data_IF_080717147491
#
_entry.id   IF_080717147491
#
_cell.length_a   1.000
_cell.length_b   1.000
_cell.length_c   1.000
_cell.angle_alpha   90.00
_cell.angle_beta   90.00
_cell.angle_gamma   90.00
#
_symmetry.space_group_name_H-M   'P 1'
#
loop_
_entity.id
_entity.type
_entity.pdbx_description
1 polymer ?
#
# COMPACT_ATOMS: atom_id res chain seq x y z
N UNK A 1 4.25 -17.45 6.89
CA UNK A 1 4.39 -17.77 7.90
C UNK A 1 3.44 -17.53 9.39
N UNK A 2 3.33 -16.08 10.00
CA UNK A 2 2.64 -15.50 10.36
C UNK A 2 1.15 -15.77 9.80
N UNK A 3 0.68 -15.36 9.18
CA UNK A 3 -0.60 -15.55 8.76
C UNK A 3 -1.31 -17.35 8.79
N UNK A 4 -0.36 -18.28 8.22
CA UNK A 4 -0.55 -19.54 8.24
C UNK A 4 -0.65 -19.96 9.79
N UNK A 5 0.15 -19.28 10.78
CA UNK A 5 -0.24 -19.63 12.10
C UNK A 5 -1.70 -18.99 12.50
N UNK A 6 -1.56 -18.03 12.63
CA UNK A 6 -2.75 -17.11 12.80
C UNK A 6 -4.15 -17.85 12.37
N UNK A 7 -3.89 -18.51 11.06
CA UNK A 7 -5.20 -19.03 10.53
C UNK A 7 -5.44 -20.51 10.95
N UNK A 8 -4.19 -21.34 11.43
CA UNK A 8 -4.16 -22.35 12.35
C UNK A 8 -4.47 -22.64 14.22
N UNK A 9 -4.83 -21.45 14.35
CA UNK A 9 -4.80 -21.42 15.56
C UNK A 9 -6.58 -20.24 15.86
N UNK A 10 -7.94 -21.13 16.05
CA UNK A 10 -9.38 -20.41 16.03
C UNK A 10 -8.96 -18.90 16.69
N UNK A 11 -9.45 -18.02 17.05
CA UNK A 11 -9.60 -16.59 17.50
C UNK A 11 -7.58 -15.97 17.73
N UNK A 12 -6.75 -16.23 16.76
CA UNK A 12 -5.17 -16.02 17.03
C UNK A 12 -5.50 -15.04 16.35
N UNK A 13 -5.09 -13.52 16.61
CA UNK A 13 -4.54 -12.84 15.78
C UNK A 13 -2.72 -12.48 15.65
N UNK A 14 -3.25 -11.99 14.34
CA UNK A 14 -1.55 -11.99 13.82
C UNK A 14 -0.65 -10.83 14.49
N UNK A 15 -1.52 -10.03 15.32
CA UNK A 15 -0.78 -9.25 16.55
C UNK A 15 -0.34 -9.67 17.31
N UNK A 16 -0.62 -10.91 17.89
CA UNK A 16 -0.07 -12.07 19.09
C UNK A 16 0.87 -12.85 18.84
N UNK A 17 1.52 -12.77 17.38
CA UNK A 17 2.68 -13.77 17.13
C UNK A 17 3.88 -12.79 16.77
N UNK A 18 4.75 -13.52 17.74
CA UNK A 18 6.30 -12.94 17.75
C UNK A 18 6.66 -13.95 16.73
N UNK A 19 7.85 -13.60 15.86
CA UNK A 19 8.51 -14.03 15.39
C UNK A 19 10.00 -14.19 15.61
N UNK A 20 11.22 -14.83 15.83
CA UNK A 20 12.67 -14.61 16.14
C UNK A 20 13.71 -15.12 15.24
N UNK A 21 14.77 -14.98 14.72
CA UNK A 21 15.62 -16.42 15.14
C UNK A 21 15.87 -16.70 16.00
N UNK A 22 17.09 -17.80 15.18
CA UNK A 22 17.87 -18.71 16.36
C UNK A 22 19.37 -17.59 17.01
N UNK A 23 19.28 -16.43 16.62
CA UNK A 23 20.16 -16.20 17.48
C UNK A 23 19.19 -15.03 18.49
N UNK A 24 18.13 -15.06 18.39
CA UNK A 24 17.45 -13.89 19.26
C UNK A 24 16.73 -12.78 18.47
N UNK A 25 16.80 -12.33 17.15
CA UNK A 25 17.16 -11.35 16.72
C UNK A 25 15.34 -11.40 16.30
N UNK A 26 14.63 -9.98 16.25
CA UNK A 26 13.25 -10.63 16.13
C UNK A 26 13.14 -9.67 14.52
N UNK A 27 12.23 -10.69 14.04
CA UNK A 27 11.94 -10.72 12.57
C UNK A 27 10.57 -10.16 12.72
N UNK A 28 9.87 -10.41 12.90
CA UNK A 28 8.35 -9.88 12.90
C UNK A 28 7.61 -9.73 14.61
N UNK A 29 6.88 -8.72 14.86
CA UNK A 29 6.43 -8.44 16.44
C UNK A 29 4.93 -8.43 15.84
N UNK A 30 4.47 -9.38 16.55
CA UNK A 30 2.93 -9.08 16.90
C UNK A 30 2.26 -7.45 17.78
N UNK A 31 3.45 -7.26 18.10
CA UNK A 31 3.02 -6.06 19.09
C UNK A 31 3.09 -5.00 18.37
N UNK A 32 3.78 -5.04 17.37
CA UNK A 32 3.51 -3.38 16.35
C UNK A 32 2.28 -2.89 15.82
N UNK A 33 2.35 -1.31 16.69
CA UNK A 33 1.31 -0.50 16.09
C UNK A 33 0.89 -0.51 15.03
N UNK A 34 -0.81 -0.86 14.63
CA UNK A 34 -0.87 -0.69 12.94
C UNK A 34 -0.48 0.67 12.52
N UNK A 35 -0.19 1.95 12.77
CA UNK A 35 0.03 2.52 12.02
C UNK A 35 1.41 2.42 11.51
N UNK A 36 2.63 1.76 12.18
CA UNK A 36 4.17 1.55 12.21
C UNK A 36 4.15 0.54 11.00
N UNK A 37 2.93 -0.66 11.23
CA UNK A 37 2.50 -1.26 9.97
C UNK A 37 2.21 -0.82 8.67
N UNK A 38 1.68 -0.22 9.11
CA UNK A 38 1.46 0.64 7.55
C UNK A 38 2.43 1.60 6.82
N UNK A 39 3.10 2.22 7.82
CA UNK A 39 4.13 2.86 7.22
C UNK A 39 5.30 2.14 6.63
N UNK A 40 5.56 0.56 7.30
CA UNK A 40 6.64 -0.19 6.81
C UNK A 40 6.12 -0.75 5.59
N UNK A 41 4.86 -0.70 5.07
CA UNK A 41 4.51 -1.02 3.63
C UNK A 41 4.60 -0.38 2.89
N UNK A 42 4.20 0.57 2.91
CA UNK A 42 4.40 1.82 2.26
C UNK A 42 5.67 2.06 2.11
N UNK A 43 7.09 1.96 2.49
CA UNK A 43 8.42 2.34 2.59
C UNK A 43 8.65 1.09 1.46
N UNK A 44 8.51 -0.04 2.14
CA UNK A 44 8.63 -1.34 1.01
C UNK A 44 8.04 -1.26 -0.61
N UNK A 45 6.95 -0.48 -0.94
CA UNK A 45 6.26 -0.19 -1.70
C UNK A 45 7.38 0.72 -2.36
N UNK A 46 7.54 1.93 -2.21
CA UNK A 46 8.53 2.88 -2.50
C UNK A 46 10.08 2.38 -2.82
N UNK A 47 10.88 1.43 -2.02
CA UNK A 47 11.97 0.87 -2.29
C UNK A 47 11.63 0.03 -3.32
N UNK A 48 10.59 -0.94 -3.84
CA UNK A 48 10.15 -1.53 -5.06
C UNK A 48 9.98 -0.82 -5.89
N UNK A 49 9.54 0.67 -6.07
CA UNK A 49 9.44 1.48 -7.44
C UNK A 49 10.87 1.55 -7.60
N UNK A 50 11.42 2.24 -6.89
CA UNK A 50 12.38 2.90 -6.90
C UNK A 50 13.74 1.94 -7.38
N UNK A 51 13.69 0.59 -7.51
CA UNK A 51 14.43 -0.78 -7.55
C UNK A 51 13.85 -1.15 -9.18
N UNK A 52 12.77 -0.97 -9.46
CA UNK A 52 12.06 -1.00 -11.03
C UNK A 52 12.75 0.14 -11.53
N UNK A 53 12.69 1.36 -11.30
CA UNK A 53 13.08 2.49 -12.12
C UNK A 53 14.66 2.28 -12.40
N UNK A 54 15.14 1.97 -11.52
CA UNK A 54 16.95 2.07 -11.45
C UNK A 54 16.90 0.57 -12.12
N UNK A 55 16.81 -0.23 -12.71
CA UNK A 55 16.26 -1.30 -13.83
C UNK A 55 16.52 -0.67 -14.86
N UNK A 56 15.45 -0.15 -15.00
CA UNK A 56 14.74 0.77 -16.16
C UNK A 56 15.99 1.59 -16.55
N UNK A 57 16.52 2.01 -15.63
CA UNK A 57 17.71 3.25 -15.97
C UNK A 57 18.98 2.05 -16.70
N UNK A 58 19.25 1.40 -16.10
CA UNK A 58 20.25 0.07 -16.42
C UNK A 58 19.79 -0.18 -17.60
N UNK A 59 18.95 -1.29 -18.14
CA UNK A 59 18.35 -1.63 -19.56
C UNK A 59 18.58 -0.62 -20.08
N UNK A 60 18.45 0.70 -20.20
CA UNK A 60 18.99 1.67 -21.63
C UNK A 60 20.28 1.84 -21.16
N UNK A 61 20.88 2.43 -20.39
CA UNK A 61 22.19 3.01 -20.16
C UNK A 61 23.68 1.81 -20.13
N UNK A 62 22.91 0.28 -19.73
CA UNK A 62 24.26 -0.45 -20.10
C UNK A 62 24.82 -0.80 -21.42
N UNK A 63 23.96 -1.02 -22.15
CA UNK A 63 24.22 -0.84 -23.61
C UNK A 63 25.07 -0.24 -24.65
N UNK A 64 24.65 1.11 -24.13
CA UNK A 64 25.71 2.75 -24.43
C UNK A 64 26.64 2.86 -23.90
N UNK A 65 26.76 2.43 -22.65
CA UNK A 65 27.69 3.16 -22.02
C UNK A 65 28.49 2.19 -21.34
N UNK A 66 28.33 0.81 -21.51
CA UNK A 66 29.42 -0.39 -20.49
C UNK A 66 29.24 -0.36 -18.88
N UNK A 67 29.58 -1.44 -18.62
CA UNK A 67 29.44 -1.77 -16.88
C UNK A 67 30.72 -1.08 -16.31
N UNK A 68 30.15 -0.08 -15.54
CA UNK A 68 31.02 0.69 -14.27
C UNK A 68 31.40 2.00 -14.89
N UNK A 69 30.83 2.38 -16.13
CA UNK A 69 30.86 3.93 -16.92
C UNK A 69 29.84 4.81 -15.99
N UNK A 70 28.87 4.25 -15.77
CA UNK A 70 27.87 5.10 -14.85
C UNK A 70 27.45 4.50 -13.48
N UNK A 71 26.68 5.76 -12.26
CA UNK A 71 25.60 5.22 -11.56
C UNK A 71 24.49 6.13 -11.09
N UNK A 72 23.44 5.45 -11.44
CA UNK A 72 22.16 5.81 -11.34
C UNK A 72 21.74 5.80 -9.43
N UNK A 73 21.14 6.72 -9.24
CA UNK A 73 20.05 6.36 -8.22
C UNK A 73 19.06 7.37 -8.12
N UNK A 74 17.80 6.56 -7.82
CA UNK A 74 16.32 7.02 -8.04
C UNK A 74 15.95 7.06 -6.36
N UNK A 75 14.82 8.48 -6.15
CA UNK A 75 14.59 8.67 -5.41
C UNK A 75 13.19 9.00 -6.07
N UNK A 76 11.64 8.64 -5.37
CA UNK A 76 10.39 8.41 -5.38
C UNK A 76 9.52 8.84 -4.24
N UNK A 77 8.87 9.99 -4.01
CA UNK A 77 7.92 10.18 -3.38
C UNK A 77 6.48 9.93 -3.66
N UNK A 78 6.02 9.34 -2.55
CA UNK A 78 4.72 8.74 -3.03
C UNK A 78 3.45 9.27 -2.31
N UNK A 79 2.20 9.36 -2.76
CA UNK A 79 1.04 9.95 -2.06
C UNK A 79 0.26 8.90 -1.37
N UNK A 80 0.24 8.59 -0.39
CA UNK A 80 -0.52 7.57 0.52
C UNK A 80 -2.26 7.77 0.86
N UNK A 81 -1.97 8.71 0.79
CA UNK A 81 -3.66 9.89 1.41
C UNK A 81 -4.74 9.02 0.63
N UNK A 82 -5.81 8.47 1.80
CA UNK A 82 -6.58 7.80 1.69
C UNK A 82 -7.92 8.58 1.49
N UNK A 83 -8.29 8.63 0.17
CA UNK A 83 -9.76 9.54 -0.89
C UNK A 83 -10.87 8.60 -0.56
N UNK A 84 -11.47 9.06 0.60
CA UNK A 84 -12.72 8.85 0.47
C UNK A 84 -13.55 9.36 -0.82
N UNK A 85 -13.91 9.04 -1.75
CA UNK A 85 -14.64 9.92 -2.44
C UNK A 85 -16.32 9.72 -2.67
N UNK A 86 -16.93 10.11 -1.49
CA UNK A 86 -18.61 10.19 -1.96
C UNK A 86 -18.46 11.48 -3.13
N UNK A 87 -19.33 10.99 -3.98
CA UNK A 87 -20.07 11.78 -5.08
C UNK A 87 -21.23 11.88 -4.72
N UNK A 88 -21.74 12.62 -4.11
CA UNK A 88 -23.52 13.05 -4.51
C UNK A 88 -23.89 13.85 -6.05
N UNK A 89 -24.16 12.81 -6.82
CA UNK A 89 -24.93 13.80 -7.99
C UNK A 89 -26.61 14.39 -8.03
N UNK A 90 -27.17 15.21 -7.95
CA UNK A 90 -27.86 15.66 -7.38
C UNK A 90 -28.36 16.40 -8.82
N UNK A 91 -29.35 15.80 -9.80
CA UNK A 91 -30.11 16.46 -10.89
C UNK A 91 -31.16 17.23 -10.78
N UNK A 92 -31.04 18.44 -10.78
CA UNK A 92 -31.81 19.54 -11.04
C UNK A 92 -33.39 19.41 -11.86
N UNK A 93 -32.79 18.76 -13.46
CA UNK A 93 -33.20 18.78 -14.41
C UNK A 93 -34.41 17.84 -14.41
N UNK A 94 -34.12 17.20 -14.01
CA UNK A 94 -35.28 15.64 -13.70
C UNK A 94 -36.86 16.33 -13.02
N UNK A 95 -37.59 16.58 -13.65
CA UNK A 95 -39.28 17.07 -12.80
C UNK A 95 -39.15 15.64 -11.57
N UNK A 96 -39.24 15.93 -10.69
CA UNK A 96 -39.59 15.17 -9.33
C UNK A 96 -41.03 15.94 -8.68
N UNK A 97 -41.98 14.85 -9.23
CA UNK A 97 -43.14 15.41 -9.06
C UNK A 97 -43.48 14.77 -7.27
N UNK A 98 -43.57 16.23 -6.69
CA UNK A 98 -43.31 15.75 -4.93
C UNK A 98 -44.30 16.15 -4.06
N UNK A 99 -45.64 15.88 -5.00
CA UNK A 99 -47.02 15.54 -4.25
C UNK A 99 -48.15 16.44 -5.45
N UNK A 100 -49.18 15.48 -5.70
CA UNK A 100 -50.38 15.94 -6.47
C UNK A 100 -51.45 16.12 -5.42
N UNK A 101 -51.87 17.45 -5.78
CA UNK A 101 -53.49 17.10 -4.29
C UNK A 101 -54.26 17.41 -5.75
N UNK A 102 -55.28 16.36 -6.52
CA UNK A 102 -56.17 16.87 -6.76
C UNK A 102 -57.88 17.05 -6.14
N UNK A 103 -58.17 18.06 -6.33
CA UNK A 103 -59.53 18.65 -5.43
C UNK A 103 -60.71 18.40 -6.42
N UNK A 104 -61.12 17.07 -5.90
CA UNK A 104 -62.70 17.10 -7.05
C UNK A 104 -63.65 18.62 -6.56
#
# INVERSE_FOLDING_TARGET
IVDMVASAVPGMKTSRITVTDQHGRLLSSGSQDPASAARRKEQELERSQEQALREKIDSVLLPILGFGNYTAQVDIQMDFSAVEQTRKRFDPNTPSTRSEYALE
#
